data_IF_838216398578
#
_entry.id   IF_838216398578
#
_cell.length_a   1.000
_cell.length_b   1.000
_cell.length_c   1.000
_cell.angle_alpha   90.00
_cell.angle_beta   90.00
_cell.angle_gamma   90.00
#
_symmetry.space_group_name_H-M   'P 1'
#
loop_
_entity.id
_entity.type
_entity.pdbx_description
1 polymer ?
#
# COMPACT_ATOMS: atom_id res chain seq x y z
N UNK A 1 -6.26 4.04 -14.50
CA UNK A 1 -4.93 4.16 -13.61
C UNK A 1 -4.79 3.02 -12.72
N UNK A 2 -3.46 2.96 -12.28
CA UNK A 2 -3.49 1.58 -10.77
C UNK A 2 -3.34 2.20 -9.86
N UNK A 3 -4.42 2.10 -9.07
CA UNK A 3 -4.64 2.51 -7.75
C UNK A 3 -4.32 1.59 -5.92
N UNK A 4 -4.55 0.49 -6.62
CA UNK A 4 -4.12 -0.73 -5.62
C UNK A 4 -2.27 -0.42 -5.21
N UNK A 5 -2.29 -0.93 -3.86
CA UNK A 5 -0.94 -1.24 -3.75
C UNK A 5 -0.03 -0.49 -3.88
N UNK A 6 0.15 1.02 -3.86
CA UNK A 6 1.08 1.61 -4.45
C UNK A 6 2.15 2.57 -2.90
N UNK A 7 1.45 2.30 -2.17
CA UNK A 7 2.55 2.55 -0.73
C UNK A 7 4.01 1.56 -0.66
N UNK A 8 4.62 2.29 -0.26
CA UNK A 8 6.32 1.35 0.00
C UNK A 8 6.19 0.40 0.14
N UNK A 9 6.71 -0.82 -0.37
CA UNK A 9 6.89 -1.84 0.32
C UNK A 9 5.41 -2.71 0.32
N UNK A 10 4.54 -2.31 -0.46
CA UNK A 10 3.15 -2.65 -0.51
C UNK A 10 3.16 -4.39 -1.90
N UNK A 11 2.53 -4.77 -1.50
CA UNK A 11 2.36 -6.00 -2.46
C UNK A 11 1.11 -7.06 -2.38
N UNK A 12 0.55 -7.72 -3.74
CA UNK A 12 -0.70 -8.44 -3.84
C UNK A 12 -0.45 -9.48 -3.94
N UNK A 13 -1.55 -10.08 -3.23
CA UNK A 13 -0.83 -11.48 -3.79
C UNK A 13 -2.15 -12.12 -4.56
N UNK A 14 -1.90 -12.75 -6.09
CA UNK A 14 -3.00 -13.16 -6.95
C UNK A 14 -3.08 -14.53 -6.07
N UNK A 15 -5.05 -14.94 -5.97
CA UNK A 15 -5.12 -15.98 -5.03
C UNK A 15 -5.74 -17.25 -6.10
N UNK A 16 -6.43 -16.62 -7.31
CA UNK A 16 -6.90 -17.23 -8.32
C UNK A 16 -7.74 -16.16 -9.58
N UNK A 17 -8.47 -16.97 -10.12
CA UNK A 17 -9.03 -16.50 -11.44
C UNK A 17 -10.66 -17.12 -11.85
N UNK A 18 -11.26 -16.52 -11.64
CA UNK A 18 -12.62 -16.28 -11.48
C UNK A 18 -13.64 -15.94 -12.90
N UNK A 19 -13.44 -16.82 -13.67
CA UNK A 19 -14.15 -16.48 -15.47
C UNK A 19 -13.58 -14.49 -15.63
N UNK A 20 -14.03 -13.68 -15.83
CA UNK A 20 -14.21 -12.40 -15.91
C UNK A 20 -13.07 -11.45 -14.20
N UNK A 21 -13.21 -12.06 -13.95
CA UNK A 21 -12.43 -11.57 -12.35
C UNK A 21 -11.27 -12.87 -11.34
N UNK A 22 -10.67 -12.06 -11.23
CA UNK A 22 -9.55 -12.35 -10.55
C UNK A 22 -9.68 -11.90 -8.62
N UNK A 23 -8.75 -12.84 -8.25
CA UNK A 23 -9.24 -12.75 -6.81
C UNK A 23 -8.21 -11.95 -6.46
N UNK A 24 -7.54 -11.14 -5.67
CA UNK A 24 -6.36 -10.13 -5.08
C UNK A 24 -6.75 -10.42 -3.72
N UNK A 25 -5.51 -11.02 -2.95
CA UNK A 25 -5.45 -10.37 -1.37
C UNK A 25 -4.41 -9.20 -1.56
N UNK A 26 -5.31 -7.99 -0.83
CA UNK A 26 -4.63 -6.53 -1.07
C UNK A 26 -3.56 -7.07 0.79
N UNK A 27 -2.57 -6.09 0.66
CA UNK A 27 -1.69 -6.11 2.11
C UNK A 27 -2.55 -5.67 3.48
N UNK A 28 -4.10 -5.02 3.24
CA UNK A 28 -4.89 -4.67 4.86
C UNK A 28 -5.48 -6.83 5.24
N UNK A 29 -5.36 -7.53 4.14
CA UNK A 29 -5.77 -9.33 4.37
C UNK A 29 -6.90 -9.48 4.05
N UNK A 30 -7.68 -7.90 3.50
CA UNK A 30 -8.97 -7.96 2.49
C UNK A 30 -8.50 -8.94 1.08
N UNK A 31 -9.66 -9.56 1.12
CA UNK A 31 -9.87 -10.23 -0.61
C UNK A 31 -10.71 -9.69 -1.23
N UNK A 32 -10.17 -9.18 -2.42
CA UNK A 32 -11.51 -8.46 -3.82
C UNK A 32 -11.50 -9.27 -4.90
N UNK A 33 -12.19 -9.13 -5.30
CA UNK A 33 -12.58 -9.34 -6.97
C UNK A 33 -12.09 -8.37 -7.68
N UNK A 34 -11.55 -8.21 -8.71
CA UNK A 34 -10.99 -7.26 -9.78
C UNK A 34 -11.34 -7.83 -11.14
N UNK A 35 -11.33 -6.59 -12.16
CA UNK A 35 -11.51 -7.33 -13.47
C UNK A 35 -10.41 -7.66 -13.90
N UNK A 36 -10.17 -9.15 -15.09
CA UNK A 36 -9.18 -9.85 -15.23
C UNK A 36 -8.39 -8.90 -16.39
N UNK A 37 -9.06 -7.56 -17.42
CA UNK A 37 -8.65 -6.60 -18.00
C UNK A 37 -7.78 -5.98 -17.19
N UNK A 38 -7.75 -5.36 -16.10
CA UNK A 38 -6.81 -4.51 -14.75
C UNK A 38 -5.11 -4.85 -14.99
N UNK A 39 -4.42 -3.96 -16.01
CA UNK A 39 -2.88 -3.92 -15.59
C UNK A 39 -2.26 -4.30 -14.56
N UNK A 40 -1.61 -5.02 -14.18
CA UNK A 40 -0.44 -5.10 -13.16
C UNK A 40 0.99 -5.64 -13.16
N UNK A 41 1.48 -4.83 -12.52
CA UNK A 41 3.24 -5.23 -12.27
C UNK A 41 3.23 -6.31 -11.28
N UNK A 42 4.23 -7.11 -12.05
CA UNK A 42 5.19 -8.07 -11.17
C UNK A 42 6.06 -7.56 -10.12
N UNK A 43 6.30 -8.39 -9.15
CA UNK A 43 7.11 -7.86 -8.23
C UNK A 43 6.42 -6.70 -7.17
N UNK A 44 7.32 -6.45 -6.07
CA UNK A 44 6.66 -5.64 -4.57
C UNK A 44 7.02 -3.85 -4.73
N UNK A 45 6.73 -2.86 -4.48
CA UNK A 45 6.86 -1.86 -4.57
C UNK A 45 8.27 -1.84 -3.51
N UNK A 46 9.44 -1.00 -4.11
CA UNK A 46 10.51 -0.65 -3.20
C UNK A 46 10.41 0.15 -1.95
N UNK A 47 11.55 0.06 -1.27
CA UNK A 47 11.69 0.73 0.34
C UNK A 47 10.51 0.30 0.89
N UNK A 48 10.83 -0.87 1.34
CA UNK A 48 10.39 -1.73 2.18
C UNK A 48 10.58 -1.06 3.23
N UNK A 49 11.75 -0.72 3.93
CA UNK A 49 12.20 0.17 5.21
C UNK A 49 11.69 1.18 5.71
N UNK A 50 10.94 1.74 4.64
CA UNK A 50 10.19 2.87 5.70
C UNK A 50 9.52 3.21 6.61
N UNK A 51 9.15 2.07 6.91
CA UNK A 51 8.50 1.99 8.49
C UNK A 51 9.43 1.97 9.78
N UNK A 52 10.52 1.40 9.08
CA UNK A 52 11.75 1.50 10.40
C UNK A 52 12.37 2.95 10.38
N UNK A 53 12.00 3.74 9.71
CA UNK A 53 12.55 5.27 9.82
C UNK A 53 12.23 6.40 10.84
N UNK A 54 13.20 6.00 11.98
CA UNK A 54 12.83 7.00 12.90
C UNK A 54 13.03 8.93 12.41
N UNK A 55 11.77 9.42 12.69
CA UNK A 55 11.95 11.32 12.45
C UNK A 55 13.07 11.87 13.35
N UNK A 56 13.30 11.15 14.80
CA UNK A 56 14.68 11.57 15.47
C UNK A 56 13.88 12.66 16.24
N UNK A 57 13.31 13.95 15.67
CA UNK A 57 12.56 15.42 16.54
C UNK A 57 11.57 15.61 15.49
N UNK A 58 11.20 16.55 16.62
CA UNK A 58 9.58 17.26 16.61
C UNK A 58 9.39 17.72 14.66
N UNK A 59 10.44 19.25 14.92
CA UNK A 59 11.05 19.71 13.91
C UNK A 59 11.12 18.79 12.47
N UNK A 60 11.49 17.58 12.56
CA UNK A 60 11.34 16.91 11.16
C UNK A 60 9.89 16.30 10.72
N UNK A 61 8.69 16.50 11.76
CA UNK A 61 7.41 15.50 11.51
C UNK A 61 6.52 16.76 11.09
N UNK A 62 7.11 18.17 11.60
CA UNK A 62 6.56 19.14 11.27
C UNK A 62 6.89 20.01 9.47
N UNK A 63 8.16 19.30 8.98
CA UNK A 63 8.42 19.52 7.47
C UNK A 63 7.74 18.97 6.97
N UNK A 64 6.66 17.63 7.33
CA UNK A 64 6.11 16.59 6.08
C UNK A 64 4.73 16.81 6.37
N UNK A 65 4.59 18.19 6.93
CA UNK A 65 3.44 18.88 7.19
C UNK A 65 2.43 18.29 8.37
N UNK A 66 2.45 17.60 9.34
CA UNK A 66 1.98 17.04 10.65
C UNK A 66 2.25 18.15 11.57
N UNK A 67 1.09 18.35 11.73
CA UNK A 67 1.06 19.72 13.28
C UNK A 67 0.72 18.80 14.23
N UNK A 68 1.24 19.35 15.54
CA UNK A 68 0.77 18.89 16.66
C UNK A 68 -0.31 18.64 16.81
N UNK A 69 -1.02 17.27 17.66
CA UNK A 69 -2.25 17.05 17.79
C UNK A 69 -2.37 17.12 19.41
N UNK A 70 -3.53 17.66 20.39
CA UNK A 70 -3.38 17.94 21.38
C UNK A 70 -4.80 17.06 21.39
N UNK A 71 -3.65 15.88 23.05
CA UNK A 71 -4.67 14.90 23.63
C UNK A 71 -6.02 15.30 24.48
N UNK A 72 -7.08 15.95 24.14
CA UNK A 72 -8.38 16.13 24.54
C UNK A 72 -8.97 14.86 25.30
#
# INVERSE_FOLDING_TARGET
GAQLARSAGASVQLLGRDGSYAIIRLRSGEMRKVHVECRAVIGEVSNQENNLRSIGKAGAARWRGVRPTVRG
#
